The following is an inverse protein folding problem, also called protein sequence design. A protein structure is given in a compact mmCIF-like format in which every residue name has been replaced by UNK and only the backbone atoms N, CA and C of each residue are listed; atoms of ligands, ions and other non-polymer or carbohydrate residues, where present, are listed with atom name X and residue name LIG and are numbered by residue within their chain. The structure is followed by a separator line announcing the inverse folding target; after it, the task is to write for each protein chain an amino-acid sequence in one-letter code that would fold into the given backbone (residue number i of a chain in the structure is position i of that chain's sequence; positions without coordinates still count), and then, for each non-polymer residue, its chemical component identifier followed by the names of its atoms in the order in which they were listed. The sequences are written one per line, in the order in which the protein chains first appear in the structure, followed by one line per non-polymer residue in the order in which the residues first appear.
data_IF_575873062508
#
_entry.id   IF_575873062508
#
_cell.length_a   1.000
_cell.length_b   1.000
_cell.length_c   1.000
_cell.angle_alpha   90.00
_cell.angle_beta   90.00
_cell.angle_gamma   90.00
#
_symmetry.space_group_name_H-M   'P 1'
#
loop_
_entity.id
_entity.type
_entity.pdbx_description
1 polymer ?
#
# COMPACT_ATOMS: atom_id res chain seq x y z
N UNK A 1 -3.16 -9.05 14.13
CA UNK A 1 -2.25 -9.17 13.70
C UNK A 1 -1.57 -7.82 12.89
N UNK A 2 -0.46 -7.72 13.80
CA UNK A 2 0.37 -6.34 13.57
C UNK A 2 1.44 -6.39 12.90
N UNK A 3 1.80 -6.24 11.74
CA UNK A 3 2.97 -5.47 10.63
C UNK A 3 3.50 -4.56 10.84
N UNK A 4 5.02 -4.65 10.51
CA UNK A 4 5.47 -3.04 9.92
C UNK A 4 5.46 -2.91 8.80
N UNK A 5 5.81 -1.20 8.27
CA UNK A 5 5.57 -0.92 7.17
C UNK A 5 6.59 -1.62 6.13
N UNK A 6 7.81 -2.38 6.59
CA UNK A 6 8.29 -2.76 5.90
C UNK A 6 8.11 -4.79 5.77
N UNK A 7 7.60 -4.60 6.33
CA UNK A 7 6.76 -6.14 6.42
C UNK A 7 5.30 -6.47 5.46
N UNK A 8 5.10 -5.32 5.48
CA UNK A 8 3.73 -4.97 4.96
C UNK A 8 3.82 -5.29 3.16
N UNK A 9 4.78 -4.33 2.97
CA UNK A 9 5.30 -3.86 1.41
C UNK A 9 6.26 -5.71 0.72
N UNK A 10 6.32 -6.21 1.59
CA UNK A 10 6.71 -7.54 1.25
C UNK A 10 5.53 -8.83 0.83
N UNK A 11 5.19 -8.88 2.10
CA UNK A 11 3.79 -9.61 2.22
C UNK A 11 2.87 -9.25 1.42
N UNK A 12 2.31 -8.29 1.22
CA UNK A 12 1.37 -7.68 -0.04
C UNK A 12 2.13 -7.76 -1.16
N UNK A 13 3.31 -7.40 -1.78
CA UNK A 13 2.93 -7.31 -3.20
C UNK A 13 4.91 -8.14 -3.42
N UNK A 14 4.81 -8.79 -4.97
CA UNK A 14 5.52 -9.53 -5.18
C UNK A 14 7.00 -8.57 -5.68
N UNK A 15 8.19 -8.66 -5.26
CA UNK A 15 9.26 -8.18 -5.60
C UNK A 15 9.21 -7.33 -6.57
N UNK A 16 8.70 -8.04 -7.86
CA UNK A 16 8.32 -7.37 -9.28
C UNK A 16 7.42 -5.91 -9.05
N UNK A 17 6.21 -5.81 -8.33
CA UNK A 17 5.18 -4.75 -8.29
C UNK A 17 5.55 -3.85 -6.63
N UNK A 18 6.69 -4.32 -6.12
CA UNK A 18 6.76 -3.80 -4.68
C UNK A 18 7.11 -2.11 -4.20
N UNK A 19 6.72 -1.63 -3.86
CA UNK A 19 6.33 -0.44 -3.93
C UNK A 19 7.87 0.18 -2.80
N UNK A 20 8.64 0.92 -3.31
CA UNK A 20 9.25 1.90 -2.42
C UNK A 20 8.79 1.94 -1.18
N UNK A 21 10.51 2.58 0.16
CA UNK A 21 9.33 3.01 1.17
C UNK A 21 8.86 4.19 0.52
N UNK A 22 9.82 5.02 -0.42
CA UNK A 22 9.06 6.03 -0.53
C UNK A 22 7.57 6.44 -1.24
N UNK A 23 7.53 5.43 -2.17
CA UNK A 23 6.31 5.24 -2.97
C UNK A 23 4.66 4.97 -1.95
N UNK A 24 5.47 4.38 -0.79
CA UNK A 24 4.01 3.59 0.28
C UNK A 24 3.84 4.78 1.09
N UNK A 25 5.09 5.72 1.43
CA UNK A 25 4.64 6.65 1.95
C UNK A 25 3.39 8.07 0.94
N UNK A 26 3.34 7.94 0.35
CA UNK A 26 2.43 8.63 -0.85
C UNK A 26 1.70 8.23 -0.78
N UNK A 27 1.27 6.85 -0.95
CA UNK A 27 0.19 6.09 -1.02
C UNK A 27 -0.24 6.07 0.15
N UNK A 28 0.20 5.99 0.93
CA UNK A 28 -0.19 5.96 2.87
C UNK A 28 -1.15 7.38 2.50
N UNK A 29 -0.44 8.59 2.21
CA UNK A 29 -1.15 9.70 2.72
C UNK A 29 -2.49 9.89 1.92
N UNK A 30 -2.17 9.49 0.57
CA UNK A 30 -3.04 9.79 -1.08
C UNK A 30 -4.51 8.56 -0.24
N UNK A 31 -4.25 7.71 0.63
CA UNK A 31 -5.43 6.58 0.35
C UNK A 31 -5.74 6.59 1.67
N UNK A 32 -4.78 7.22 2.85
CA UNK A 32 -5.24 7.87 4.06
C UNK A 32 -5.19 5.97 4.81
N UNK A 33 -3.99 5.35 4.68
CA UNK A 33 -4.16 3.79 4.70
C UNK A 33 -4.09 4.18 6.96
N UNK A 34 -5.11 2.97 7.44
CA UNK A 34 -4.90 2.92 8.77
C UNK A 34 -3.61 2.52 9.58
N UNK A 35 -2.46 3.37 9.26
CA UNK A 35 -1.38 3.01 10.72
C UNK A 35 -1.21 3.70 11.27
N UNK A 36 -0.16 2.67 12.64
CA UNK A 36 -0.21 2.96 13.68
C UNK A 36 1.20 3.51 13.86
N UNK A 37 1.63 4.78 14.41
CA UNK A 37 2.96 5.31 14.39
C UNK A 37 3.08 5.02 15.76
N UNK A 38 4.36 4.04 16.35
CA UNK A 38 4.44 3.50 17.30
C UNK A 38 6.18 4.11 16.98
N UNK A 39 7.06 3.85 18.75
CA UNK A 39 8.01 4.00 18.85
C UNK A 39 9.09 3.61 18.00
N UNK A 40 8.68 2.04 17.18
CA UNK A 40 9.38 1.31 17.03
C UNK A 40 9.19 1.86 15.40
N UNK A 41 8.32 2.80 14.83
CA UNK A 41 8.61 2.89 13.35
C UNK A 41 6.63 2.68 12.98
N UNK A 42 6.11 2.45 11.93
CA UNK A 42 4.52 2.59 11.67
C UNK A 42 4.47 0.94 11.48
N UNK A 43 3.55 1.01 11.78
CA UNK A 43 2.62 -0.61 12.01
C UNK A 43 1.44 -0.86 11.31
N UNK A 44 0.70 -1.63 10.81
CA UNK A 44 -0.26 -1.74 10.33
C UNK A 44 -1.14 -3.41 11.11
N UNK A 45 -2.33 -2.74 11.20
CA UNK A 45 -3.07 -4.20 11.50
C UNK A 45 -3.64 -5.07 10.17
N UNK A 46 -3.63 -5.99 10.53
CA UNK A 46 -3.71 -6.86 8.80
C UNK A 46 -4.95 -6.89 8.35
N UNK A 47 -5.73 -7.14 9.03
CA UNK A 47 -7.21 -6.82 8.44
C UNK A 47 -7.30 -5.58 8.40
N UNK A 48 -7.31 -4.56 8.92
CA UNK A 48 -7.99 -3.40 8.17
C UNK A 48 -6.80 -2.81 6.76
N UNK A 49 -5.70 -3.12 6.89
CA UNK A 49 -4.76 -2.73 5.95
C UNK A 49 -5.21 -3.78 4.14
N UNK A 50 -5.46 -4.95 5.11
CA UNK A 50 -6.13 -5.92 3.72
C UNK A 50 -7.80 -5.57 3.00
N UNK A 51 -8.44 -4.68 4.01
CA UNK A 51 -9.43 -4.23 3.68
C UNK A 51 -9.42 -2.90 2.59
N UNK A 52 -8.25 -2.02 3.07
CA UNK A 52 -8.03 -0.73 2.88
C UNK A 52 -7.24 -1.21 1.07
N UNK A 53 -6.38 -1.68 1.19
CA UNK A 53 -5.60 -1.95 -0.40
C UNK A 53 -6.96 -3.17 -1.12
N UNK A 54 -7.96 -3.74 -0.35
CA UNK A 54 -8.79 -4.42 -1.74
C UNK A 54 -9.70 -2.85 -1.93
N UNK A 55 -9.95 -2.64 -1.09
CA UNK A 55 -11.27 -1.33 -1.56
C UNK A 55 -10.01 0.03 -2.89
N UNK A 56 -8.79 -0.12 -2.45
CA UNK A 56 -7.77 0.59 -3.47
C UNK A 56 -8.02 0.09 -4.68
N UNK A 57 -7.92 -1.32 -4.78
CA UNK A 57 -7.94 -2.17 -5.78
C UNK A 57 -8.74 -2.31 -6.69
N UNK A 58 -10.11 -2.19 -6.13
CA UNK A 58 -11.37 -2.67 -6.64
C UNK A 58 -11.82 -0.95 -6.99
N UNK A 59 -10.97 -0.08 -6.65
CA UNK A 59 -11.73 1.50 -7.60
C UNK A 59 -10.82 1.46 -8.44
N UNK A 60 -9.69 0.54 -8.82
CA UNK A 60 -8.88 0.89 -10.00
C UNK A 60 -7.82 1.83 -9.83
N UNK A 61 -7.10 1.90 -8.70
CA UNK A 61 -6.31 2.76 -8.30
C UNK A 61 -4.45 2.07 -8.65
N UNK A 62 -4.73 0.67 -8.68
CA UNK A 62 -3.20 0.21 -8.57
C UNK A 62 -3.36 0.21 -10.40
N UNK A 63 -4.47 -0.47 -10.80
CA UNK A 63 -4.76 -1.17 -12.12
C UNK A 63 -4.37 0.33 -13.11
N UNK A 64 -4.97 1.56 -12.08
CA UNK A 64 -5.41 2.65 -13.71
C UNK A 64 -3.54 2.83 -13.60
N UNK A 65 -2.78 2.92 -12.46
CA UNK A 65 -1.12 3.70 -12.30
C UNK A 65 -0.81 2.68 -13.54
N UNK A 66 -0.61 1.76 -13.49
CA UNK A 66 -0.62 0.75 -14.41
C UNK A 66 -0.34 0.94 -15.57
N UNK A 67 -1.72 0.86 -16.20
CA UNK A 67 -2.19 1.23 -17.21
C UNK A 67 -2.27 2.93 -17.82
N UNK A 68 -2.12 3.59 -16.65
CA UNK A 68 -2.15 4.74 -16.93
C UNK A 68 -0.81 4.76 -17.90
N UNK A 69 0.00 4.56 -17.98
CA UNK A 69 0.92 4.26 -18.60
C UNK A 69 0.69 4.26 -20.09
N UNK A 70 -0.38 3.23 -20.49
CA UNK A 70 -1.10 3.32 -21.21
C UNK A 70 -1.74 4.57 -21.61
N UNK A 71 -1.30 4.88 -21.64
CA UNK A 71 -1.58 6.21 -21.63
C UNK A 71 -2.38 6.15 -22.06
N UNK A 72 -2.53 6.14 -21.73
CA UNK A 72 -3.17 6.72 -22.14
C UNK A 72 -2.85 7.22 -22.09
N UNK A 73 -2.43 6.72 -21.98
CA UNK A 73 -2.91 7.35 -22.27
C UNK A 73 -2.62 7.67 -21.96
#
# INVERSE_FOLDING_TARGET
HLISEDEARRVYFSPESRPTASQWRKMRRRYSLPALFLEKGVFYWTDELEESLRQITEAGAFDHDAESMCGDA
#
